data_IF_996572888406
#
_entry.id   IF_996572888406
#
_cell.length_a   1.000
_cell.length_b   1.000
_cell.length_c   1.000
_cell.angle_alpha   90.00
_cell.angle_beta   90.00
_cell.angle_gamma   90.00
#
_symmetry.space_group_name_H-M   'P 1'
#
loop_
_entity.id
_entity.type
_entity.pdbx_description
1 polymer ?
#
# COMPACT_ATOMS: atom_id res chain seq x y z
N UNK A 1 31.91 -18.24 8.61
CA UNK A 1 31.98 -18.03 7.20
C UNK A 1 31.17 -19.15 6.66
N UNK A 2 30.87 -20.44 7.84
CA UNK A 2 29.82 -21.05 7.49
C UNK A 2 28.62 -20.64 7.30
N UNK A 3 28.12 -19.58 8.25
CA UNK A 3 27.04 -18.81 8.05
C UNK A 3 26.29 -18.18 6.38
N UNK A 4 27.55 -17.93 6.27
CA UNK A 4 27.36 -16.93 5.22
C UNK A 4 27.08 -18.04 3.76
N UNK A 5 27.85 -18.96 3.41
CA UNK A 5 27.05 -19.78 2.73
C UNK A 5 25.62 -20.48 3.04
N UNK A 6 25.20 -21.13 4.02
CA UNK A 6 24.19 -21.54 4.25
C UNK A 6 23.15 -20.27 3.97
N UNK A 7 23.76 -19.10 4.43
CA UNK A 7 22.50 -18.22 3.82
C UNK A 7 21.84 -17.82 2.50
N UNK A 8 22.93 -18.27 1.73
CA UNK A 8 22.89 -17.89 0.26
C UNK A 8 22.53 -18.83 -0.29
N UNK A 9 22.50 -20.39 0.52
CA UNK A 9 22.00 -20.96 -0.17
C UNK A 9 20.33 -21.25 0.35
N UNK A 10 19.89 -20.73 1.80
CA UNK A 10 18.32 -20.73 1.59
C UNK A 10 18.09 -19.94 0.66
N UNK A 11 18.61 -18.68 0.16
CA UNK A 11 17.75 -17.69 -0.26
C UNK A 11 18.08 -18.20 -1.88
N UNK A 12 18.95 -18.97 -2.17
CA UNK A 12 18.88 -19.45 -3.54
C UNK A 12 17.85 -20.28 -3.79
N UNK A 13 17.46 -21.24 -2.37
CA UNK A 13 16.37 -22.69 -2.72
C UNK A 13 15.14 -21.76 -2.58
N UNK A 14 14.73 -20.46 -1.74
CA UNK A 14 13.68 -19.94 -1.91
C UNK A 14 13.27 -19.62 -2.97
N UNK A 15 14.41 -18.63 -3.53
CA UNK A 15 14.26 -17.88 -5.19
C UNK A 15 14.18 -19.11 -5.73
N UNK A 16 14.43 -20.21 -6.28
CA UNK A 16 14.29 -21.30 -7.20
C UNK A 16 12.45 -21.43 -6.61
N UNK A 17 11.51 -21.63 -5.89
CA UNK A 17 11.21 -22.14 -5.23
C UNK A 17 9.87 -20.96 -6.01
N UNK A 18 10.17 -19.82 -5.65
CA UNK A 18 9.78 -19.02 -5.87
C UNK A 18 9.35 -18.89 -7.37
N UNK A 19 10.49 -18.84 -8.18
CA UNK A 19 10.54 -18.51 -10.08
C UNK A 19 9.41 -19.46 -10.25
N UNK A 20 9.41 -20.74 -9.57
CA UNK A 20 8.60 -21.64 -10.67
C UNK A 20 7.08 -21.06 -10.27
N UNK A 21 6.77 -20.28 -8.93
CA UNK A 21 5.72 -19.82 -9.26
C UNK A 21 5.47 -18.79 -9.79
N UNK A 22 6.10 -18.11 -10.12
CA UNK A 22 6.29 -16.47 -10.93
C UNK A 22 6.12 -15.47 -9.50
N UNK A 23 7.50 -15.28 -8.83
CA UNK A 23 7.05 -14.76 -7.26
C UNK A 23 7.19 -13.22 -8.00
N UNK A 24 6.43 -12.81 -7.27
CA UNK A 24 6.23 -11.09 -7.06
C UNK A 24 6.65 -10.31 -6.60
N UNK A 25 7.99 -9.69 -6.85
CA UNK A 25 8.76 -8.43 -5.86
C UNK A 25 7.38 -7.87 -5.42
N UNK A 26 7.88 -6.95 -3.98
CA UNK A 26 7.61 -5.64 -3.87
C UNK A 26 7.94 -4.62 -4.48
N UNK A 27 6.11 -3.97 -4.21
CA UNK A 27 6.69 -2.00 -5.36
C UNK A 27 7.37 -1.63 -4.42
N UNK A 28 7.76 -0.67 -4.99
CA UNK A 28 9.19 0.41 -4.82
C UNK A 28 7.47 1.49 -4.38
N UNK A 29 7.75 2.25 -2.98
CA UNK A 29 6.73 3.21 -2.81
C UNK A 29 7.43 4.55 -2.72
N UNK A 30 6.58 5.11 -3.01
CA UNK A 30 6.91 6.70 -3.11
C UNK A 30 5.41 7.28 -2.34
N UNK A 31 5.53 8.45 -1.52
CA UNK A 31 4.96 9.28 -0.58
C UNK A 31 4.60 10.51 -1.39
N UNK A 32 3.47 10.96 -1.52
CA UNK A 32 3.22 12.71 -1.93
C UNK A 32 3.52 13.22 -1.09
N UNK A 33 3.89 14.42 -1.02
CA UNK A 33 3.78 15.46 -0.33
C UNK A 33 2.47 16.06 0.64
N UNK A 34 1.35 15.74 0.12
CA UNK A 34 -0.14 16.21 0.62
C UNK A 34 -0.49 14.90 1.82
N UNK A 35 0.07 13.07 1.27
CA UNK A 35 -0.45 12.26 2.23
C UNK A 35 0.97 12.37 3.14
N UNK A 36 2.10 13.01 3.02
CA UNK A 36 2.71 13.27 4.28
C UNK A 36 2.14 14.52 5.30
N UNK A 37 1.56 15.28 4.34
CA UNK A 37 0.67 16.25 5.55
C UNK A 37 -0.51 15.30 6.03
N UNK A 38 -1.30 14.75 5.29
CA UNK A 38 -2.53 13.68 5.57
C UNK A 38 -1.89 13.03 7.04
N UNK A 39 -0.82 12.14 6.77
CA UNK A 39 -0.16 11.47 8.16
C UNK A 39 -0.37 12.07 9.10
N UNK A 40 0.42 12.99 8.90
CA UNK A 40 1.04 13.99 10.36
C UNK A 40 -0.52 14.22 10.81
N UNK A 41 -1.79 15.23 10.20
CA UNK A 41 -2.74 15.44 10.40
C UNK A 41 -3.55 14.38 11.70
N UNK A 42 -3.77 12.73 10.37
CA UNK A 42 -4.26 12.16 11.12
C UNK A 42 -4.05 11.61 12.41
N UNK A 43 -2.30 11.17 12.46
CA UNK A 43 -1.81 10.95 13.69
C UNK A 43 -1.96 11.56 14.87
N UNK A 44 -1.92 12.80 14.61
CA UNK A 44 -2.49 13.63 15.51
C UNK A 44 -3.77 13.66 16.06
N UNK A 45 -4.30 14.02 15.80
CA UNK A 45 -5.89 13.79 16.27
C UNK A 45 -6.63 12.80 16.83
N UNK A 46 -5.83 11.78 16.87
CA UNK A 46 -6.19 10.53 17.95
C UNK A 46 -7.51 9.81 17.28
N UNK A 47 -8.08 9.83 16.19
CA UNK A 47 -9.27 9.67 15.54
C UNK A 47 -9.06 8.45 14.82
N UNK A 48 -7.91 8.04 14.30
CA UNK A 48 -8.07 7.50 13.00
C UNK A 48 -7.26 6.02 13.19
N UNK A 49 -7.57 5.32 12.74
CA UNK A 49 -6.42 3.90 13.24
C UNK A 49 -5.60 3.89 11.78
N UNK A 50 -4.78 4.28 12.75
CA UNK A 50 -3.23 4.71 11.68
C UNK A 50 -2.32 3.56 11.53
N UNK A 51 -3.10 1.94 12.90
CA UNK A 51 -2.20 0.88 12.54
C UNK A 51 -3.08 0.31 11.14
N UNK A 52 -4.25 0.34 10.76
CA UNK A 52 -5.09 -0.03 10.04
C UNK A 52 -4.70 0.62 8.33
N UNK A 53 -4.26 1.33 8.70
CA UNK A 53 -3.61 2.49 7.86
C UNK A 53 -2.22 1.83 7.27
N UNK A 54 -1.57 1.69 8.07
CA UNK A 54 0.04 0.85 7.64
C UNK A 54 -0.08 -0.53 7.27
N UNK A 55 -1.15 -1.26 7.85
CA UNK A 55 -1.53 -2.48 7.22
C UNK A 55 -1.74 -2.62 6.18
N UNK A 56 -2.69 -1.51 5.04
CA UNK A 56 -2.95 -1.34 4.01
C UNK A 56 -1.89 -0.47 3.06
N UNK A 57 -0.93 -0.46 3.62
CA UNK A 57 0.12 0.17 2.83
C UNK A 57 0.95 -0.85 2.52
N UNK A 58 1.45 -1.71 3.87
CA UNK A 58 1.96 -2.67 3.44
C UNK A 58 1.74 -3.75 2.75
N UNK A 59 0.18 -4.35 2.97
CA UNK A 59 -0.40 -5.33 2.17
C UNK A 59 -0.05 -4.80 0.60
N UNK A 60 -0.13 -3.40 0.04
CA UNK A 60 -0.20 -2.69 -1.21
C UNK A 60 1.26 -2.63 -1.53
N UNK A 61 2.21 -2.72 -1.18
CA UNK A 61 3.46 -2.54 -0.79
C UNK A 61 4.15 -3.92 -1.43
N UNK A 62 3.85 -4.83 -0.71
CA UNK A 62 4.30 -6.51 -0.67
C UNK A 62 3.98 -7.07 -1.62
N UNK A 63 2.25 -6.99 -2.60
CA UNK A 63 2.31 -7.38 -3.65
C UNK A 63 1.83 -8.50 -4.12
N UNK A 64 1.50 -9.22 -3.05
CA UNK A 64 1.41 -10.84 -3.15
C UNK A 64 0.05 -11.18 -3.44
N UNK A 65 -0.81 -10.24 -3.04
CA UNK A 65 -2.36 -10.39 -3.86
C UNK A 65 -3.05 -9.06 -3.82
N UNK A 66 -4.12 -9.46 -4.40
CA UNK A 66 -4.70 -8.17 -4.10
C UNK A 66 -5.54 -7.46 -2.85
N UNK A 67 -6.14 -6.29 -2.14
CA UNK A 67 -6.71 -6.43 -1.31
C UNK A 67 -7.85 -7.05 -1.03
N UNK A 68 -7.98 -7.71 0.25
CA UNK A 68 -9.45 -8.95 0.16
C UNK A 68 -10.43 -7.53 -0.10
N UNK A 69 -11.74 -8.06 -0.59
CA UNK A 69 -13.37 -7.17 -0.36
C UNK A 69 -13.19 -6.49 0.62
N UNK A 70 -13.02 -6.65 1.71
CA UNK A 70 -13.18 -5.84 2.93
C UNK A 70 -12.40 -4.55 2.86
N UNK A 71 -11.19 -4.16 1.92
CA UNK A 71 -10.95 -2.81 1.74
C UNK A 71 -11.78 -2.15 0.72
N UNK A 72 -12.92 -2.73 0.48
CA UNK A 72 -13.47 -1.95 -1.23
C UNK A 72 -12.42 -1.46 -2.17
N UNK A 73 -11.37 -2.29 -2.28
CA UNK A 73 -10.50 -1.08 -3.35
C UNK A 73 -11.06 -0.91 -4.48
N UNK A 74 -11.45 0.05 -5.43
CA UNK A 74 -11.38 0.10 -6.55
C UNK A 74 -11.05 1.41 -6.80
N UNK A 75 -11.00 1.50 -8.51
CA UNK A 75 -10.72 2.60 -9.17
C UNK A 75 -11.73 4.06 -9.14
N UNK A 76 -11.42 4.52 -8.98
CA UNK A 76 -11.60 6.46 -9.47
C UNK A 76 -11.86 7.00 -10.52
N UNK A 77 -12.50 7.67 -10.27
CA UNK A 77 -12.62 8.38 -11.67
C UNK A 77 -13.01 10.62 -11.94
N UNK A 78 -13.38 10.87 -12.84
CA UNK A 78 -12.98 12.02 -13.21
C UNK A 78 -11.66 12.73 -13.08
N UNK A 79 -11.45 13.70 -12.28
CA UNK A 79 -9.97 13.81 -12.19
C UNK A 79 -9.08 13.80 -11.12
N UNK A 80 -9.64 12.22 -10.23
CA UNK A 80 -8.89 11.06 -9.85
C UNK A 80 -8.71 10.10 -11.18
N UNK A 81 -8.85 10.04 -11.99
CA UNK A 81 -8.48 9.08 -12.91
C UNK A 81 -7.28 8.52 -12.55
N UNK A 82 -7.09 7.50 -12.69
CA UNK A 82 -5.40 6.51 -12.58
C UNK A 82 -5.25 6.68 -11.41
N UNK A 83 -6.01 6.96 -10.52
CA UNK A 83 -5.68 6.52 -9.09
C UNK A 83 -6.72 5.18 -8.44
N UNK A 84 -6.18 5.17 -7.33
CA UNK A 84 -7.75 3.98 -6.70
C UNK A 84 -7.36 4.26 -5.23
N UNK A 85 -8.66 3.75 -5.00
CA UNK A 85 -9.34 4.10 -3.62
C UNK A 85 -9.66 2.95 -2.43
N UNK A 86 -9.09 2.74 -1.43
CA UNK A 86 -9.70 1.21 -0.58
C UNK A 86 -9.49 2.25 0.59
N UNK A 87 -10.61 1.35 1.26
CA UNK A 87 -11.45 1.77 2.66
C UNK A 87 -10.70 1.20 3.89
N UNK A 88 -10.05 2.15 4.49
CA UNK A 88 -8.88 1.57 5.95
C UNK A 88 -10.62 1.06 6.82
N UNK A 89 -11.23 2.07 7.12
CA UNK A 89 -12.19 2.12 8.18
C UNK A 89 -13.67 2.90 7.92
N UNK A 90 -14.86 2.76 7.88
CA UNK A 90 -15.72 3.49 7.87
C UNK A 90 -15.53 4.64 6.73
N UNK A 91 -15.39 6.10 7.01
CA UNK A 91 -15.35 7.20 6.41
C UNK A 91 -13.55 7.18 5.74
N UNK A 92 -13.02 6.43 6.69
CA UNK A 92 -11.61 6.72 6.01
C UNK A 92 -10.73 5.88 5.30
N UNK A 93 -10.15 6.58 4.23
CA UNK A 93 -9.96 6.32 2.91
C UNK A 93 -8.43 6.42 2.61
N UNK A 94 -7.97 5.68 1.61
CA UNK A 94 -6.52 5.68 1.30
C UNK A 94 -6.58 5.58 0.28
N UNK A 95 -5.90 6.48 -1.16
CA UNK A 95 -6.06 6.99 -2.43
C UNK A 95 -4.67 7.11 -3.04
N UNK A 96 -4.72 6.06 -3.87
CA UNK A 96 -2.98 5.43 -4.39
C UNK A 96 -3.06 5.72 -5.61
N UNK A 97 -1.88 5.67 -6.30
CA UNK A 97 -1.23 4.77 -7.80
C UNK A 97 -0.59 3.72 -7.69
N UNK A 98 -0.77 2.88 -8.73
CA UNK A 98 -0.12 1.94 -8.71
C UNK A 98 -0.07 1.26 -9.59
N UNK A 99 1.24 0.70 -10.22
CA UNK A 99 1.43 -0.26 -11.26
C UNK A 99 1.64 -1.48 -11.04
N UNK A 100 2.80 -2.14 -11.78
CA UNK A 100 2.81 -3.67 -11.43
C UNK A 100 4.14 -3.69 -10.28
N UNK A 101 5.17 -2.62 -10.04
CA UNK A 101 6.35 -2.46 -10.03
C UNK A 101 6.35 -1.03 -8.89
N UNK A 102 5.47 -0.42 -8.41
CA UNK A 102 5.10 0.64 -8.12
C UNK A 102 4.44 1.44 -7.75
N UNK A 103 4.69 1.88 -6.49
CA UNK A 103 2.94 2.56 -5.90
C UNK A 103 3.12 4.04 -5.31
N UNK A 104 2.60 5.17 -5.31
CA UNK A 104 2.52 6.55 -4.50
C UNK A 104 0.95 6.36 -4.14
N UNK A 105 1.48 6.51 -2.74
CA UNK A 105 0.33 6.76 -1.85
C UNK A 105 -0.10 8.68 -2.07
N UNK A 106 -0.82 9.07 -2.09
CA UNK A 106 -1.16 10.19 -2.76
C UNK A 106 -1.99 10.68 -1.44
N UNK A 107 -2.79 10.34 -0.75
CA UNK A 107 -3.76 11.26 0.29
C UNK A 107 -4.78 10.24 1.37
N UNK A 108 -4.91 10.52 2.05
CA UNK A 108 -5.49 10.14 3.34
C UNK A 108 -6.55 11.11 4.21
N UNK A 109 -7.71 10.21 4.37
CA UNK A 109 -8.14 11.28 5.02
C UNK A 109 -10.13 10.78 5.37
N UNK A 110 -11.08 11.58 4.98
CA UNK A 110 -12.16 11.30 5.47
C UNK A 110 -12.59 11.87 3.69
N UNK A 111 -13.93 11.37 3.27
CA UNK A 111 -14.50 11.43 1.81
C UNK A 111 -14.59 13.02 2.26
N UNK A 112 -14.70 13.58 3.05
CA UNK A 112 -15.22 14.93 2.82
C UNK A 112 -13.72 15.42 3.10
N UNK A 113 -12.72 15.39 3.18
CA UNK A 113 -11.67 16.15 3.12
C UNK A 113 -11.23 16.12 2.23
N UNK A 114 -11.33 14.40 1.46
CA UNK A 114 -10.79 14.40 0.16
C UNK A 114 -11.35 14.85 -1.14
N UNK A 115 -12.89 14.91 -0.91
CA UNK A 115 -13.53 15.73 -2.06
C UNK A 115 -14.19 16.46 -2.09
N UNK A 116 -13.93 16.91 -1.16
CA UNK A 116 -15.10 18.15 -0.73
C UNK A 116 -14.16 19.76 -1.73
N UNK A 117 -15.21 20.20 -2.20
CA UNK A 117 -14.45 21.47 -2.95
C UNK A 117 -14.34 22.58 -2.31
#
# INVERSE_FOLDING_TARGET
MRALPLLTNCLLTLKKTAASKRAVLPRAADYAKAFLKDWQRLSHSGRFDMVRLKEAMLLLIANDAPLAPEWLDHSLKGEWADHRECHIGGDFLLIYQVDANWINFVRSGTHSELFSN
#
